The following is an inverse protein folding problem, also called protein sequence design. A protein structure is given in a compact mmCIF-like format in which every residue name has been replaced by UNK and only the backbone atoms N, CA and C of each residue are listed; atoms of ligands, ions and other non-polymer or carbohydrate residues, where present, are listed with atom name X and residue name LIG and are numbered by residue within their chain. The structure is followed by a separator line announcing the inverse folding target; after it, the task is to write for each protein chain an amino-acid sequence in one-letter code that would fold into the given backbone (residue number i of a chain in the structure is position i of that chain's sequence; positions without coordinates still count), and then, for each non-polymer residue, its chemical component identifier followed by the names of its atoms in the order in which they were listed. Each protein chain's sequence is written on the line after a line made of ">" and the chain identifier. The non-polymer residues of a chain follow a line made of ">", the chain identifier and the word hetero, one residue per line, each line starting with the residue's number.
data_IF_550401382187
#
_entry.id   IF_550401382187
#
_cell.length_a   1.000
_cell.length_b   1.000
_cell.length_c   1.000
_cell.angle_alpha   90.00
_cell.angle_beta   90.00
_cell.angle_gamma   90.00
#
_symmetry.space_group_name_H-M   'P 1'
#
loop_
_entity.id
_entity.type
_entity.pdbx_description
1 polymer ?
#
# COMPACT_ATOMS: atom_id res chain seq x y z
N UNK A 1 -7.50 17.34 28.91
CA UNK A 1 -6.37 16.67 29.10
C UNK A 1 -5.89 16.11 27.64
N UNK A 2 -4.44 16.22 27.71
CA UNK A 2 -3.83 15.43 26.72
C UNK A 2 -3.73 13.81 26.56
N UNK A 3 -4.03 13.01 25.61
CA UNK A 3 -3.98 11.50 25.14
C UNK A 3 -3.10 11.44 23.98
N UNK A 4 -2.40 10.11 24.26
CA UNK A 4 -1.52 9.90 23.29
C UNK A 4 -2.07 8.55 22.50
N UNK A 5 -2.03 8.82 20.92
CA UNK A 5 -2.48 8.14 19.98
C UNK A 5 -1.20 7.00 20.35
N UNK A 6 -1.46 6.22 20.30
CA UNK A 6 -0.89 4.69 20.14
C UNK A 6 -0.98 3.79 18.73
N UNK A 7 0.22 3.58 18.22
CA UNK A 7 -0.66 2.12 17.03
C UNK A 7 -1.24 1.45 17.69
N UNK A 8 -2.23 0.60 17.37
CA UNK A 8 -2.75 -0.42 17.40
C UNK A 8 -1.80 -2.11 17.88
N UNK A 9 -1.90 -2.49 18.83
CA UNK A 9 -0.98 -4.18 18.78
C UNK A 9 -1.19 -4.78 17.55
N UNK A 10 0.08 -5.43 17.22
CA UNK A 10 0.69 -5.83 15.92
C UNK A 10 0.50 -7.17 16.07
N UNK A 11 -0.45 -8.24 15.59
CA UNK A 11 -0.23 -9.84 15.53
C UNK A 11 1.23 -10.69 15.54
N UNK A 12 1.43 -11.53 16.35
CA UNK A 12 2.95 -12.17 17.09
C UNK A 12 3.93 -12.17 15.61
N UNK A 13 3.67 -12.44 14.37
CA UNK A 13 3.97 -12.50 13.48
C UNK A 13 4.19 -11.37 12.50
N UNK A 14 3.81 -10.17 13.21
CA UNK A 14 4.46 -8.71 12.91
C UNK A 14 5.16 -7.81 13.48
N UNK A 15 6.72 -7.56 13.15
CA UNK A 15 7.22 -6.82 13.96
C UNK A 15 7.10 -5.36 13.94
N UNK A 16 6.67 -4.81 12.91
CA UNK A 16 6.96 -3.36 12.82
C UNK A 16 5.34 -2.81 11.78
N UNK A 17 5.41 -1.80 11.73
CA UNK A 17 4.15 -0.91 10.58
C UNK A 17 5.20 0.48 10.33
N UNK A 18 4.28 0.49 9.00
CA UNK A 18 4.78 1.84 8.38
C UNK A 18 2.98 2.85 8.56
N UNK A 19 3.26 3.80 8.98
CA UNK A 19 2.01 5.13 8.44
C UNK A 19 1.88 4.77 7.42
N UNK A 20 0.67 4.76 6.43
CA UNK A 20 0.46 4.83 5.45
C UNK A 20 -0.26 5.77 5.25
N UNK A 21 -1.03 6.92 6.00
CA UNK A 21 -1.85 7.98 5.66
C UNK A 21 -2.76 8.75 7.03
N UNK A 22 -2.13 9.57 7.10
CA UNK A 22 -3.39 10.51 8.28
C UNK A 22 -4.15 11.01 7.38
N UNK A 23 -5.57 9.98 8.09
CA UNK A 23 -7.07 10.67 7.27
C UNK A 23 -7.56 12.49 8.04
N UNK A 24 -6.63 13.08 9.17
CA UNK A 24 -6.88 14.10 10.03
C UNK A 24 -5.63 14.88 9.79
N UNK A 25 -5.74 15.88 10.01
CA UNK A 25 -4.70 16.98 10.05
C UNK A 25 -4.43 17.52 11.46
N UNK A 26 -3.39 18.14 11.79
CA UNK A 26 -3.43 18.82 13.00
C UNK A 26 -4.30 20.15 12.87
N UNK A 27 -4.97 19.89 14.24
CA UNK A 27 -5.84 21.23 14.65
C UNK A 27 -7.62 20.43 13.66
N UNK A 28 -7.61 19.34 13.74
CA UNK A 28 -8.98 18.76 13.46
C UNK A 28 -9.44 18.42 14.24
N UNK A 29 -10.56 18.55 14.44
CA UNK A 29 -11.81 17.64 15.33
C UNK A 29 -11.98 16.02 15.00
N UNK A 30 -11.87 15.35 15.74
CA UNK A 30 -12.27 14.14 15.58
C UNK A 30 -13.37 13.96 16.32
N UNK A 31 -13.91 13.24 16.21
CA UNK A 31 -15.33 11.86 16.93
C UNK A 31 -14.24 10.63 17.54
N UNK A 32 -15.08 10.17 18.57
CA UNK A 32 -14.73 8.77 19.10
C UNK A 32 -14.98 7.77 18.01
N UNK A 33 -13.78 6.79 18.42
CA UNK A 33 -14.29 5.64 17.13
C UNK A 33 -14.11 5.90 15.17
N UNK A 34 -13.53 6.95 15.65
CA UNK A 34 -13.38 7.83 14.05
C UNK A 34 -12.18 7.12 13.90
N UNK A 35 -12.07 7.18 12.23
CA UNK A 35 -10.36 6.54 12.30
C UNK A 35 -9.37 7.48 11.68
N UNK A 36 -8.46 7.97 12.55
CA UNK A 36 -7.12 9.05 12.06
C UNK A 36 -5.92 8.80 11.58
N UNK A 37 -5.95 7.45 11.59
CA UNK A 37 -4.50 7.21 10.34
C UNK A 37 -4.72 5.73 10.11
N UNK A 38 -4.20 5.34 8.92
CA UNK A 38 -3.71 3.77 8.32
C UNK A 38 -2.21 3.30 8.72
N UNK A 39 -1.98 2.55 9.52
CA UNK A 39 -0.82 2.13 9.50
C UNK A 39 -0.45 0.38 8.84
N UNK A 40 -0.04 0.45 7.76
CA UNK A 40 0.57 -0.68 6.81
C UNK A 40 1.37 -1.31 7.27
N UNK A 41 1.22 -2.63 7.37
CA UNK A 41 2.29 -3.86 7.45
C UNK A 41 1.97 -4.83 6.09
N UNK A 42 3.00 -5.50 6.44
CA UNK A 42 3.47 -6.64 5.46
C UNK A 42 2.13 -7.55 5.10
N UNK A 43 1.69 -7.75 6.07
CA UNK A 43 0.14 -8.37 5.51
C UNK A 43 -1.35 -7.37 5.81
N UNK A 44 -1.35 -6.53 6.46
CA UNK A 44 -2.91 -6.39 6.57
C UNK A 44 -2.24 -4.33 6.81
N UNK A 45 -3.61 -3.60 6.67
CA UNK A 45 -3.65 -2.18 6.92
C UNK A 45 -4.36 -2.13 8.15
N UNK A 46 -3.61 -1.58 9.19
CA UNK A 46 -4.67 -1.57 10.79
C UNK A 46 -5.16 -0.28 10.78
N UNK A 47 -6.13 0.01 11.12
CA UNK A 47 -6.58 1.72 11.41
C UNK A 47 -6.54 2.14 12.71
N UNK A 48 -5.91 3.21 13.13
CA UNK A 48 -6.03 3.65 13.82
C UNK A 48 -6.83 4.79 14.26
N UNK A 49 -7.51 3.99 15.30
CA UNK A 49 -9.37 5.30 15.69
C UNK A 49 -8.96 5.79 16.90
N UNK A 50 -9.86 7.13 17.39
CA UNK A 50 -9.93 8.06 18.27
C UNK A 50 -10.13 7.86 19.04
N UNK A 51 -9.25 7.46 20.34
CA UNK A 51 -9.89 7.03 22.18
C UNK A 51 -11.45 7.90 22.35
N UNK A 52 -11.07 9.49 22.47
CA UNK A 52 -12.27 10.16 22.63
C UNK A 52 -12.47 11.16 21.92
N UNK A 53 -13.45 11.73 21.60
CA UNK A 53 -14.11 12.98 20.59
C UNK A 53 -12.84 14.46 21.45
N UNK A 54 -12.41 14.47 20.20
CA UNK A 54 -11.16 15.92 20.67
C UNK A 54 -10.82 16.31 19.40
N UNK A 55 -9.61 17.20 19.55
CA UNK A 55 -8.82 17.84 18.38
C UNK A 55 -7.30 16.66 18.15
N UNK A 56 -6.88 16.77 17.45
CA UNK A 56 -5.71 16.23 16.90
C UNK A 56 -4.70 17.07 17.01
N UNK A 57 -3.76 17.12 18.11
CA UNK A 57 -2.91 18.25 18.26
C UNK A 57 -1.56 18.21 17.43
N UNK A 58 -1.07 17.18 17.96
CA UNK A 58 0.31 16.90 17.04
C UNK A 58 0.57 15.72 16.62
N UNK A 59 0.99 15.33 15.23
CA UNK A 59 1.43 13.80 14.66
C UNK A 59 2.84 13.96 15.44
N UNK A 60 3.31 13.02 15.42
CA UNK A 60 4.78 12.64 15.93
C UNK A 60 5.44 11.65 15.11
N UNK A 61 4.21 10.57 14.49
CA UNK A 61 5.40 9.84 13.57
C UNK A 61 4.15 10.50 12.20
N UNK A 62 5.11 10.74 11.02
CA UNK A 62 4.55 11.19 9.77
C UNK A 62 5.00 10.01 9.17
N UNK A 63 3.82 10.41 7.65
CA UNK A 63 3.24 8.92 6.88
C UNK A 63 4.82 8.90 6.11
N UNK A 64 5.38 7.51 5.73
CA UNK A 64 6.22 6.59 5.38
C UNK A 64 6.86 6.25 6.64
N UNK A 65 6.66 6.88 7.72
CA UNK A 65 7.59 6.30 9.33
C UNK A 65 7.47 4.85 9.67
N UNK A 66 8.09 4.28 10.15
CA UNK A 66 8.25 3.33 10.80
C UNK A 66 7.72 2.91 11.97
N UNK A 67 6.42 2.42 12.56
CA UNK A 67 6.06 2.26 14.10
C UNK A 67 6.33 1.07 14.21
N UNK A 68 6.40 0.86 15.78
CA UNK A 68 6.56 -0.99 16.33
C UNK A 68 4.70 -0.36 17.00
N UNK A 69 4.52 -1.59 17.78
CA UNK A 69 3.25 -2.39 18.60
C UNK A 69 3.01 -1.21 19.44
N UNK A 70 2.20 -0.48 19.42
CA UNK A 70 1.68 0.35 20.85
C UNK A 70 2.43 1.55 21.17
N UNK A 71 3.65 2.12 19.63
CA UNK A 71 3.97 2.99 19.76
C UNK A 71 3.40 3.77 19.47
N UNK A 72 3.49 5.23 20.63
CA UNK A 72 2.69 6.96 19.90
C UNK A 72 3.19 7.65 18.72
N UNK A 73 2.23 7.74 17.88
CA UNK A 73 2.28 8.57 16.84
C UNK A 73 1.89 9.41 17.24
N UNK A 74 0.70 9.73 17.71
CA UNK A 74 0.45 11.62 17.92
C UNK A 74 -0.02 11.61 19.24
N UNK A 75 -0.48 13.21 19.76
CA UNK A 75 -1.60 13.79 20.56
C UNK A 75 -2.49 14.29 20.45
N UNK A 76 -3.69 14.32 21.10
CA UNK A 76 -4.59 14.12 21.06
C UNK A 76 -4.97 14.82 22.38
N UNK A 77 -6.05 16.03 22.20
CA UNK A 77 -6.59 17.04 23.12
C UNK A 77 -7.96 16.67 23.03
N UNK A 78 -8.46 16.26 24.59
CA UNK A 78 -10.16 16.30 25.15
C UNK A 78 -10.76 17.41 24.41
N UNK A 79 -11.64 17.59 23.90
CA UNK A 79 -12.61 19.03 23.51
C UNK A 79 -13.91 18.49 24.69
N UNK A 80 -13.36 19.30 26.03
CA UNK A 80 -14.56 19.60 26.79
C UNK A 80 -15.49 20.51 26.10
N UNK A 81 -16.47 20.04 26.11
CA UNK A 81 -17.96 21.13 25.48
C UNK A 81 -18.65 21.82 26.06
N UNK A 82 -17.79 22.78 25.81
CA UNK A 82 -18.55 24.40 26.34
C UNK A 82 -18.39 25.10 25.13
N UNK A 83 -19.44 25.15 24.45
CA UNK A 83 -20.18 26.23 23.66
C UNK A 83 -19.76 27.35 24.12
N UNK A 84 -19.03 28.32 23.58
CA UNK A 84 -19.49 30.12 23.98
C UNK A 84 -18.90 30.49 23.01
N UNK A 85 -19.22 31.44 21.86
CA UNK A 85 -19.13 32.41 20.89
C UNK A 85 -18.30 33.58 21.47
N UNK A 86 -16.90 33.59 20.83
CA UNK A 86 -16.44 35.08 20.82
C UNK A 86 -15.59 35.41 19.58
N UNK A 87 -16.27 35.70 18.43
CA UNK A 87 -15.91 36.82 17.73
C UNK A 87 -15.21 38.14 18.30
N UNK A 88 -14.14 38.32 18.61
CA UNK A 88 -13.39 39.47 18.34
C UNK A 88 -12.30 39.73 17.96
N UNK A 89 -12.21 40.33 16.95
CA UNK A 89 -11.09 41.14 16.35
C UNK A 89 -10.06 41.56 17.06
N UNK A 90 -9.00 41.28 16.67
CA UNK A 90 -8.18 42.18 17.85
C UNK A 90 -6.56 42.51 16.72
N UNK A 91 -6.53 43.76 16.60
CA UNK A 91 -5.63 44.95 16.10
C UNK A 91 -4.25 44.13 16.05
N UNK A 92 -3.56 44.55 15.09
CA UNK A 92 -1.65 44.79 15.03
C UNK A 92 -1.52 45.44 15.96
N UNK A 93 -1.30 44.76 17.50
CA UNK A 93 -0.14 45.80 18.01
C UNK A 93 1.30 45.20 17.84
N UNK A 94 2.11 46.44 17.16
CA UNK A 94 3.10 46.67 17.00
C UNK A 94 4.18 46.10 18.31
N UNK A 95 4.90 45.57 18.71
CA UNK A 95 5.96 45.73 19.64
C UNK A 95 7.18 46.38 19.20
N UNK A 96 7.83 46.56 20.48
CA UNK A 96 8.77 47.63 19.70
C UNK A 96 10.20 46.50 19.38
N UNK A 97 10.90 47.37 18.11
CA UNK A 97 12.08 46.96 17.99
C UNK A 97 13.24 47.10 19.17
N UNK A 98 14.07 46.05 19.87
CA UNK A 98 15.39 46.03 20.40
C UNK A 98 16.00 46.75 19.85
N UNK A 99 16.99 47.94 19.97
CA UNK A 99 18.05 48.32 19.41
C UNK A 99 18.95 47.16 19.50
N UNK A 100 19.42 46.61 18.29
CA UNK A 100 20.80 46.04 18.10
C UNK A 100 21.93 46.71 19.07
N UNK A 101 22.45 46.72 19.86
CA UNK A 101 23.79 47.59 20.29
C UNK A 101 24.92 47.28 19.33
N UNK A 102 25.07 48.05 18.66
CA UNK A 102 26.44 47.86 17.37
C UNK A 102 27.71 47.95 18.35
N UNK A 103 28.30 46.96 18.68
CA UNK A 103 29.74 46.96 18.98
C UNK A 103 30.36 46.46 18.25
N UNK A 104 31.02 47.64 17.93
CA UNK A 104 32.44 48.01 16.97
C UNK A 104 33.59 47.00 16.71
N UNK A 105 33.68 45.72 16.45
CA UNK A 105 34.83 44.66 16.11
C UNK A 105 35.75 45.67 15.12
N UNK A 106 36.66 46.37 15.51
CA UNK A 106 37.81 46.57 14.53
C UNK A 106 38.21 45.43 13.59
N UNK A 107 37.74 46.01 12.32
CA UNK A 107 38.04 45.14 11.11
C UNK A 107 39.36 45.42 9.89
N UNK A 108 40.15 44.69 10.23
CA UNK A 108 41.02 45.13 9.14
C UNK A 108 40.92 45.26 7.73
N UNK A 109 41.28 45.72 6.16
CA UNK A 109 41.06 46.28 5.34
C UNK A 109 40.64 45.14 4.63
N UNK A 110 41.61 43.85 4.67
CA UNK A 110 42.04 42.81 4.14
C UNK A 110 40.49 41.56 4.60
N UNK A 111 40.06 41.85 5.43
CA UNK A 111 39.02 40.83 6.62
C UNK A 111 37.82 41.51 6.18
N UNK A 112 37.50 43.03 5.88
CA UNK A 112 36.82 43.40 5.11
C UNK A 112 36.17 42.77 4.12
N UNK A 113 37.29 42.86 3.33
CA UNK A 113 37.62 42.39 1.65
C UNK A 113 36.68 41.03 1.80
N UNK A 114 37.04 39.97 2.61
CA UNK A 114 36.46 38.99 2.58
C UNK A 114 35.57 38.45 2.79
N UNK A 115 35.15 39.28 4.20
CA UNK A 115 33.71 39.21 4.39
C UNK A 115 32.77 39.89 3.61
N UNK A 116 32.74 40.48 3.13
CA UNK A 116 31.88 41.30 1.84
C UNK A 116 31.93 40.53 0.11
N UNK A 117 33.20 39.70 0.26
CA UNK A 117 33.08 38.62 -0.73
C UNK A 117 32.45 37.34 -0.76
N UNK A 118 32.48 37.26 0.74
CA UNK A 118 31.44 36.11 1.38
C UNK A 118 30.01 35.92 1.80
N UNK A 119 29.59 37.31 1.75
CA UNK A 119 28.45 37.55 2.38
C UNK A 119 27.98 37.23 4.38
N UNK A 120 28.96 37.44 4.22
CA UNK A 120 29.54 37.07 6.39
C UNK A 120 29.19 38.61 6.67
N UNK A 121 28.25 38.00 8.11
CA UNK A 121 28.26 39.86 9.54
C UNK A 121 29.45 39.22 10.01
N UNK A 122 30.04 40.43 10.16
CA UNK A 122 31.72 40.60 10.84
C UNK A 122 30.90 39.86 12.30
N UNK A 123 29.59 39.81 13.11
CA UNK A 123 29.16 39.41 14.18
C UNK A 123 29.53 37.79 14.73
N UNK A 124 29.23 36.90 13.51
CA UNK A 124 29.11 35.57 13.29
C UNK A 124 30.51 35.15 13.25
N UNK A 125 31.57 36.07 13.07
CA UNK A 125 32.77 35.33 12.83
C UNK A 125 33.68 35.48 14.64
N UNK A 126 33.92 34.53 15.03
CA UNK A 126 35.01 34.07 16.55
C UNK A 126 36.06 35.35 16.26
N UNK A 127 36.00 36.80 17.22
CA UNK A 127 37.56 37.37 16.84
C UNK A 127 38.53 36.61 18.15
N UNK A 128 40.20 36.10 17.25
CA UNK A 128 40.79 36.09 18.28
C UNK A 128 42.05 36.68 18.51
N UNK A 129 41.73 38.13 17.38
CA UNK A 129 42.77 39.11 17.76
C UNK A 129 43.07 39.37 18.71
N UNK A 130 43.90 40.23 19.34
CA UNK A 130 44.20 41.58 20.14
C UNK A 130 43.00 42.48 19.98
N UNK A 131 42.61 42.72 21.62
CA UNK A 131 41.67 44.01 21.45
C UNK A 131 40.04 43.40 20.34
N UNK A 132 39.73 41.78 20.63
CA UNK A 132 38.64 41.93 20.10
C UNK A 132 38.22 41.81 18.53
N UNK A 133 39.72 41.79 17.82
CA UNK A 133 40.14 41.69 16.37
C UNK A 133 39.58 40.99 15.49
N UNK A 134 38.41 40.81 14.43
CA UNK A 134 38.59 39.77 13.70
C UNK A 134 39.77 39.50 12.35
N UNK A 135 40.61 38.51 12.73
CA UNK A 135 41.87 38.57 12.02
C UNK A 135 41.43 37.41 10.51
N UNK A 136 42.42 37.87 10.02
CA UNK A 136 42.20 36.89 8.38
C UNK A 136 41.39 35.64 8.32
N UNK A 137 42.70 34.94 9.57
CA UNK A 137 42.71 33.59 9.71
C UNK A 137 41.34 33.12 10.35
N UNK A 138 40.25 33.95 11.35
CA UNK A 138 39.83 33.94 11.51
C UNK A 138 38.35 33.57 10.71
N UNK A 139 38.18 34.28 9.84
CA UNK A 139 37.19 34.32 8.66
C UNK A 139 37.20 33.05 7.83
N UNK A 140 38.50 32.50 7.35
CA UNK A 140 39.20 31.17 6.83
C UNK A 140 38.73 30.04 7.54
N UNK A 141 39.10 30.37 8.96
CA UNK A 141 38.98 28.97 9.94
C UNK A 141 36.93 28.54 9.86
N UNK A 142 36.31 30.16 9.83
CA UNK A 142 34.95 29.94 10.07
C UNK A 142 34.60 29.63 8.47
N UNK A 143 34.57 29.64 7.63
CA UNK A 143 34.23 29.16 6.38
C UNK A 143 34.87 28.34 6.42
N UNK A 144 36.13 27.16 6.68
CA UNK A 144 36.45 26.07 6.75
C UNK A 144 35.42 24.97 8.02
N UNK A 145 34.90 25.83 8.85
CA UNK A 145 34.19 25.27 9.92
C UNK A 145 32.74 24.95 9.30
N UNK A 146 32.74 25.87 8.32
CA UNK A 146 30.42 25.75 7.89
C UNK A 146 31.26 24.89 6.72
N UNK A 147 32.31 24.11 6.68
CA UNK A 147 32.44 23.23 5.25
C UNK A 147 32.76 21.87 6.04
N UNK A 148 32.45 21.74 7.32
CA UNK A 148 32.30 20.12 7.67
C UNK A 148 31.31 19.82 7.13
N UNK A 149 31.53 18.28 6.97
CA UNK A 149 30.41 17.36 6.14
C UNK A 149 29.15 17.48 7.17
N UNK A 150 27.81 18.33 6.33
CA UNK A 150 26.50 18.15 7.33
C UNK A 150 26.09 16.31 6.86
N UNK A 151 26.00 15.95 8.04
CA UNK A 151 25.51 14.42 7.67
C UNK A 151 23.99 14.71 6.84
N UNK A 152 24.30 13.75 6.05
CA UNK A 152 22.92 13.93 5.09
C UNK A 152 22.32 13.26 5.31
N UNK A 153 20.93 14.16 5.89
CA UNK A 153 19.77 13.56 5.85
C UNK A 153 19.29 12.87 4.40
N UNK A 154 19.14 11.85 4.20
CA UNK A 154 18.79 11.56 3.28
C UNK A 154 17.34 11.70 2.43
N UNK A 155 16.61 13.20 2.93
CA UNK A 155 15.24 13.06 2.49
C UNK A 155 15.26 14.79 1.61
N UNK A 156 16.28 15.34 0.99
CA UNK A 156 16.09 16.01 -0.06
C UNK A 156 16.02 15.26 -1.54
N UNK A 157 14.55 15.52 -1.98
CA UNK A 157 15.46 14.84 -3.21
C UNK A 157 15.85 15.77 -4.44
N UNK A 158 17.15 15.23 -5.07
CA UNK A 158 18.01 15.87 -5.57
C UNK A 158 17.81 15.50 -7.01
N UNK A 159 17.66 17.14 -6.69
CA UNK A 159 16.89 17.15 -8.32
C UNK A 159 18.50 18.18 -9.10
N UNK A 160 18.86 16.92 -9.81
CA UNK A 160 20.06 17.02 -10.48
C UNK A 160 19.32 17.24 -12.35
N UNK A 161 18.69 18.64 -12.81
CA UNK A 161 17.87 18.49 -13.83
C UNK A 161 19.01 18.66 -15.13
N UNK A 162 19.47 17.72 -15.56
CA UNK A 162 20.17 17.63 -16.88
C UNK A 162 19.28 17.06 -17.87
N UNK A 163 17.90 16.47 -17.83
CA UNK A 163 17.41 16.33 -19.15
C UNK A 163 15.77 17.10 -19.02
N UNK A 164 15.03 17.80 -20.01
CA UNK A 164 13.78 18.27 -20.05
C UNK A 164 12.82 17.27 -19.84
N UNK A 165 12.82 16.24 -19.31
CA UNK A 165 11.83 14.65 -19.14
C UNK A 165 11.96 15.28 -16.97
N UNK A 166 11.19 15.29 -16.81
CA UNK A 166 10.63 15.54 -14.94
C UNK A 166 10.01 14.47 -14.22
N UNK A 167 11.14 13.56 -13.69
CA UNK A 167 11.02 12.38 -13.56
C UNK A 167 10.45 12.43 -11.75
N UNK A 168 9.45 11.95 -11.27
CA UNK A 168 8.68 11.52 -9.94
C UNK A 168 9.31 10.10 -9.44
N UNK A 169 10.24 10.19 -7.95
CA UNK A 169 10.44 9.24 -7.64
C UNK A 169 9.55 9.15 -6.20
N UNK A 170 8.74 8.06 -6.34
CA UNK A 170 8.13 7.77 -5.04
C UNK A 170 8.46 6.21 -4.54
N UNK A 171 8.37 6.29 -2.97
CA UNK A 171 8.86 5.02 -2.34
C UNK A 171 7.43 4.22 -2.57
N UNK A 172 8.07 2.51 -2.84
CA UNK A 172 7.28 1.71 -2.93
C UNK A 172 6.50 1.63 -1.46
N UNK A 173 4.84 0.88 -1.79
CA UNK A 173 3.99 0.77 -0.21
C UNK A 173 4.99 -0.49 0.20
N UNK A 174 4.96 -0.84 1.31
CA UNK A 174 5.00 -1.95 2.05
C UNK A 174 4.71 -3.13 1.10
N UNK A 175 3.31 -3.15 1.54
CA UNK A 175 2.17 -4.32 0.75
C UNK A 175 3.05 -4.57 -0.65
N UNK A 176 3.35 -3.73 -1.35
CA UNK A 176 3.82 -3.61 -2.97
C UNK A 176 5.17 -4.42 -3.14
N UNK A 177 6.14 -3.11 -1.93
CA UNK A 177 7.24 -4.22 -1.87
C UNK A 177 7.29 -6.31 -1.53
N UNK A 178 6.32 -6.38 -0.64
CA UNK A 178 6.22 -7.62 -0.12
C UNK A 178 5.69 -8.63 -1.44
N UNK A 179 4.67 -8.30 -2.03
CA UNK A 179 4.16 -8.77 -3.04
C UNK A 179 5.11 -9.26 -4.19
N UNK A 180 6.06 -8.12 -4.47
CA UNK A 180 6.82 -8.14 -5.69
C UNK A 180 8.15 -9.05 -5.53
N UNK A 181 8.37 -9.23 -3.93
CA UNK A 181 9.64 -9.77 -3.45
C UNK A 181 9.44 -11.36 -3.29
N UNK A 182 7.47 -11.67 -3.24
CA UNK A 182 7.32 -12.94 -3.06
C UNK A 182 7.23 -14.05 -4.63
N UNK A 183 6.64 -12.92 -5.87
CA UNK A 183 6.31 -13.10 -6.91
C UNK A 183 7.44 -13.35 -7.59
N UNK A 184 9.15 -12.73 -7.36
CA UNK A 184 10.07 -13.41 -7.76
C UNK A 184 10.61 -13.76 -7.18
N UNK A 185 10.59 -14.58 -5.99
CA UNK A 185 10.96 -15.54 -5.39
C UNK A 185 10.42 -17.00 -6.02
N UNK A 186 9.04 -16.85 -6.07
CA UNK A 186 7.99 -18.17 -7.00
C UNK A 186 8.75 -18.05 -8.19
N UNK A 187 9.33 -17.13 -9.10
CA UNK A 187 9.50 -17.09 -10.55
C UNK A 187 10.81 -18.24 -10.47
N UNK A 188 11.81 -17.64 -9.46
CA UNK A 188 13.20 -18.13 -9.58
C UNK A 188 13.23 -19.35 -8.99
N UNK A 189 11.94 -20.27 -7.88
CA UNK A 189 12.29 -21.23 -7.66
C UNK A 189 11.22 -22.29 -8.24
N UNK A 190 10.57 -21.61 -9.50
CA UNK A 190 9.72 -22.79 -10.14
C UNK A 190 10.14 -23.01 -11.23
N UNK A 191 10.07 -23.95 -11.88
CA UNK A 191 9.73 -24.15 -13.48
C UNK A 191 8.72 -24.43 -14.12
N UNK A 192 7.95 -22.91 -14.13
CA UNK A 192 6.45 -23.09 -14.60
C UNK A 192 6.68 -23.16 -15.95
N UNK A 193 5.80 -24.15 -16.18
CA UNK A 193 5.27 -24.67 -17.71
C UNK A 193 3.98 -23.75 -18.03
N UNK A 194 3.89 -23.04 -19.00
CA UNK A 194 2.29 -22.86 -19.24
C UNK A 194 1.50 -23.63 -20.81
N UNK A 195 0.44 -23.84 -20.61
CA UNK A 195 -0.47 -24.26 -22.06
C UNK A 195 -1.74 -23.40 -22.21
N UNK A 196 -2.23 -23.58 -23.13
CA UNK A 196 -3.35 -22.87 -23.65
C UNK A 196 -4.06 -23.68 -24.31
N UNK A 197 -5.27 -23.57 -23.89
CA UNK A 197 -6.46 -23.99 -24.35
C UNK A 197 -7.48 -23.83 -24.62
N UNK A 198 -8.13 -23.51 -25.83
CA UNK A 198 -9.63 -23.09 -26.03
C UNK A 198 -10.77 -23.50 -25.74
N UNK A 199 -11.74 -22.82 -25.21
CA UNK A 199 -13.32 -23.25 -24.58
C UNK A 199 -13.86 -22.79 -25.12
N UNK A 200 -15.11 -23.67 -25.87
CA UNK A 200 -16.12 -22.98 -26.41
C UNK A 200 -17.33 -22.17 -25.35
N UNK A 201 -17.45 -20.73 -25.10
CA UNK A 201 -17.93 -20.48 -24.30
C UNK A 201 -19.44 -20.07 -24.31
N UNK A 202 -19.91 -20.50 -25.73
CA UNK A 202 -21.46 -20.60 -26.03
C UNK A 202 -22.41 -20.89 -25.40
N UNK A 203 -22.82 -22.23 -24.58
CA UNK A 203 -23.00 -23.08 -24.36
C UNK A 203 -23.63 -22.56 -22.75
N UNK A 204 -22.45 -22.01 -22.03
CA UNK A 204 -22.53 -21.21 -20.54
C UNK A 204 -23.02 -19.63 -20.95
N UNK A 205 -22.88 -18.61 -22.11
CA UNK A 205 -23.53 -18.07 -22.20
C UNK A 205 -25.39 -17.87 -22.60
N UNK A 206 -25.69 -19.15 -22.85
CA UNK A 206 -26.95 -19.24 -23.29
C UNK A 206 -27.74 -19.86 -22.25
N UNK A 207 -26.92 -20.62 -21.46
CA UNK A 207 -27.46 -21.31 -20.18
C UNK A 207 -27.97 -19.91 -18.83
N UNK A 208 -26.67 -18.93 -19.01
CA UNK A 208 -26.61 -17.55 -18.19
C UNK A 208 -27.77 -16.98 -18.37
N UNK A 209 -28.08 -16.54 -20.40
CA UNK A 209 -28.98 -15.91 -20.44
C UNK A 209 -30.47 -16.95 -20.33
N UNK A 210 -30.37 -17.84 -20.47
CA UNK A 210 -31.82 -18.34 -19.92
C UNK A 210 -32.56 -18.37 -18.66
N UNK A 211 -31.32 -18.58 -17.51
CA UNK A 211 -31.66 -19.41 -16.18
C UNK A 211 -30.89 -17.98 -15.23
N UNK A 212 -30.03 -16.98 -15.56
CA UNK A 212 -29.62 -15.60 -15.14
C UNK A 212 -30.67 -14.81 -14.07
N UNK A 213 -31.78 -14.70 -14.78
CA UNK A 213 -32.73 -13.87 -14.01
C UNK A 213 -33.74 -14.78 -12.68
N UNK A 214 -33.70 -15.88 -13.15
CA UNK A 214 -34.65 -16.89 -11.97
C UNK A 214 -33.59 -17.19 -11.03
N UNK A 215 -32.59 -17.42 -11.27
CA UNK A 215 -31.17 -17.84 -10.43
C UNK A 215 -30.78 -16.72 -9.42
N UNK A 216 -31.33 -14.97 -9.83
CA UNK A 216 -31.10 -13.80 -9.29
C UNK A 216 -32.12 -13.69 -8.05
N UNK A 217 -33.56 -13.92 -8.34
CA UNK A 217 -34.44 -14.06 -7.85
C UNK A 217 -34.42 -15.08 -6.43
N UNK A 218 -33.97 -16.38 -6.64
CA UNK A 218 -33.98 -17.35 -5.93
C UNK A 218 -32.59 -17.39 -4.74
N UNK A 219 -31.64 -17.07 -5.38
CA UNK A 219 -30.09 -16.96 -4.44
C UNK A 219 -29.77 -15.64 -4.09
N UNK A 220 -30.15 -14.59 -4.92
CA UNK A 220 -29.93 -13.08 -4.47
C UNK A 220 -28.63 -12.76 -5.02
N UNK A 221 -27.91 -13.33 -6.00
CA UNK A 221 -26.73 -13.41 -5.78
C UNK A 221 -26.76 -13.36 -7.94
N UNK A 222 -25.89 -12.60 -8.90
CA UNK A 222 -25.74 -13.17 -10.22
C UNK A 222 -25.34 -14.97 -10.71
N UNK A 223 -25.41 -15.46 -11.55
CA UNK A 223 -25.19 -16.05 -12.48
C UNK A 223 -23.83 -15.57 -12.86
N UNK A 224 -22.28 -15.80 -12.36
CA UNK A 224 -21.50 -15.05 -13.17
C UNK A 224 -20.18 -16.28 -14.48
N UNK A 225 -19.56 -16.13 -14.51
CA UNK A 225 -18.59 -17.24 -14.99
C UNK A 225 -17.47 -18.03 -13.61
N UNK A 226 -17.41 -17.18 -12.84
CA UNK A 226 -16.53 -17.75 -12.10
C UNK A 226 -16.63 -18.86 -11.62
N UNK A 227 -17.98 -19.03 -11.49
CA UNK A 227 -18.41 -19.82 -10.64
C UNK A 227 -18.42 -21.75 -11.24
N UNK A 228 -18.79 -21.47 -12.72
CA UNK A 228 -18.55 -22.42 -13.31
C UNK A 228 -16.98 -22.82 -13.79
N UNK A 229 -16.20 -22.23 -13.32
CA UNK A 229 -14.88 -22.54 -13.35
C UNK A 229 -14.27 -22.74 -12.43
N UNK A 230 -14.69 -22.31 -10.79
CA UNK A 230 -14.37 -22.94 -9.96
C UNK A 230 -14.96 -24.36 -9.79
N UNK A 231 -16.17 -25.01 -10.12
CA UNK A 231 -16.76 -26.09 -10.60
C UNK A 231 -16.38 -27.10 -10.92
N UNK A 232 -15.57 -26.61 -12.34
CA UNK A 232 -14.95 -27.59 -13.27
C UNK A 232 -13.28 -27.81 -12.90
N UNK A 233 -12.73 -26.89 -12.33
CA UNK A 233 -11.22 -26.64 -10.99
C UNK A 233 -11.47 -27.88 -10.45
N UNK A 234 -13.03 -27.54 -9.37
CA UNK A 234 -12.94 -28.76 -8.27
C UNK A 234 -13.01 -30.30 -8.69
N UNK A 235 -13.98 -30.80 -10.02
CA UNK A 235 -13.65 -31.99 -10.72
C UNK A 235 -12.48 -31.90 -11.05
N UNK A 236 -11.81 -31.32 -11.99
CA UNK A 236 -10.46 -31.65 -12.18
C UNK A 236 -9.75 -32.06 -11.56
N UNK A 237 -9.08 -31.45 -10.28
CA UNK A 237 -8.48 -31.08 -9.10
C UNK A 237 -8.74 -32.77 -8.26
N UNK A 238 -10.49 -32.94 -8.03
CA UNK A 238 -10.57 -34.59 -7.92
C UNK A 238 -10.36 -35.59 -8.63
N UNK A 239 -9.84 -35.33 -9.64
CA UNK A 239 -9.56 -36.88 -10.78
C UNK A 239 -7.96 -36.76 -11.00
N UNK A 240 -7.36 -35.70 -10.84
CA UNK A 240 -5.92 -35.28 -10.72
C UNK A 240 -5.50 -34.46 -9.52
N UNK A 241 -5.17 -35.35 -8.19
CA UNK A 241 -5.09 -35.33 -7.20
C UNK A 241 -3.70 -34.38 -7.28
N UNK A 242 -2.97 -34.75 -7.94
CA UNK A 242 -1.14 -34.54 -7.95
C UNK A 242 -1.00 -33.04 -8.31
N UNK A 243 -2.31 -32.37 -9.40
CA UNK A 243 -2.14 -30.96 -9.50
C UNK A 243 -2.65 -30.23 -7.93
N UNK A 244 -3.32 -30.97 -7.00
CA UNK A 244 -3.92 -30.50 -6.14
C UNK A 244 -2.92 -30.83 -5.02
N UNK A 245 -1.86 -30.86 -4.73
CA UNK A 245 -0.95 -30.89 -4.25
C UNK A 245 0.39 -30.05 -3.88
N UNK A 246 1.07 -30.13 -3.06
CA UNK A 246 2.02 -29.08 -2.76
C UNK A 246 3.40 -29.54 -2.47
N UNK A 247 4.55 -29.11 -2.81
CA UNK A 247 5.83 -29.72 -2.10
C UNK A 247 6.25 -28.77 -0.71
N UNK A 248 6.70 -29.35 -0.18
CA UNK A 248 7.60 -29.48 1.13
C UNK A 248 8.74 -30.07 1.80
N UNK A 249 9.88 -29.21 0.98
CA UNK A 249 11.39 -30.34 0.92
C UNK A 249 11.15 -31.05 0.15
N UNK A 250 11.33 -32.60 0.31
CA UNK A 250 11.25 -33.21 -0.74
C UNK A 250 9.43 -33.96 -0.36
N UNK A 251 9.24 -33.95 0.21
CA UNK A 251 7.72 -34.81 0.07
C UNK A 251 6.76 -33.55 -0.43
N UNK A 252 5.97 -34.16 -1.15
CA UNK A 252 4.75 -33.45 -2.01
C UNK A 252 3.47 -34.40 -0.91
N UNK A 253 3.04 -33.23 -0.78
CA UNK A 253 1.95 -32.93 0.44
C UNK A 253 0.60 -33.40 -0.57
N UNK A 254 -0.52 -33.91 -0.65
CA UNK A 254 -1.85 -34.63 -1.13
C UNK A 254 -2.62 -33.61 -0.49
N UNK A 255 -3.24 -32.93 -0.71
CA UNK A 255 -4.58 -32.09 -0.11
C UNK A 255 -6.13 -32.97 -0.51
N UNK A 256 -6.65 -33.52 1.20
CA UNK A 256 -8.08 -34.11 0.69
C UNK A 256 -9.02 -32.81 0.07
N UNK A 257 -8.75 -31.65 0.40
CA UNK A 257 -9.95 -30.80 0.20
C UNK A 257 -9.41 -29.80 -1.08
N UNK A 258 -10.74 -29.17 -1.48
CA UNK A 258 -9.98 -28.24 -2.54
C UNK A 258 -10.56 -26.41 -2.28
N UNK A 259 -9.19 -25.89 -1.75
CA UNK A 259 -9.52 -24.61 -1.46
C UNK A 259 -9.07 -23.56 -2.58
N UNK A 260 -9.91 -23.15 -3.20
CA UNK A 260 -10.17 -22.36 -4.75
C UNK A 260 -9.65 -20.79 -4.11
N UNK A 261 -8.24 -20.93 -4.80
CA UNK A 261 -8.28 -18.98 -4.81
C UNK A 261 -8.48 -18.26 -6.18
N UNK A 262 -9.04 -17.15 -5.58
CA UNK A 262 -10.35 -16.15 -6.49
C UNK A 262 -9.33 -14.77 -6.89
N UNK A 263 -8.33 -14.49 -7.86
CA UNK A 263 -8.16 -13.40 -8.09
C UNK A 263 -8.72 -12.45 -8.33
N UNK A 264 -8.46 -10.71 -7.41
CA UNK A 264 -9.62 -10.03 -7.18
C UNK A 264 -8.37 -8.91 -7.25
N UNK A 265 -8.53 -7.71 -8.00
CA UNK A 265 -7.95 -6.74 -8.28
C UNK A 265 -8.53 -5.98 -7.32
N UNK A 266 -7.77 -5.19 -6.98
CA UNK A 266 -8.34 -3.67 -6.06
C UNK A 266 -7.39 -2.46 -6.42
N UNK A 267 -7.59 -1.25 -5.67
CA UNK A 267 -6.68 -0.04 -6.63
C UNK A 267 -5.41 -0.12 -5.49
N UNK A 268 -5.26 -0.97 -4.22
CA UNK A 268 -4.53 -1.29 -3.18
C UNK A 268 -3.40 -2.27 -4.09
N UNK A 269 -3.66 -3.69 -4.91
CA UNK A 269 -3.00 -4.02 -5.70
C UNK A 269 -4.01 -5.30 -6.09
N UNK A 270 -3.32 -6.98 -6.60
CA UNK A 270 -3.92 -8.14 -6.28
C UNK A 270 -3.95 -8.55 -5.15
N UNK A 271 -5.57 -9.03 -4.59
CA UNK A 271 -5.34 -9.96 -3.90
C UNK A 271 -6.09 -11.47 -4.23
N UNK A 272 -5.78 -12.36 -3.84
CA UNK A 272 -6.53 -13.58 -3.55
C UNK A 272 -6.85 -14.24 -2.60
N UNK A 273 -8.70 -13.76 -2.35
CA UNK A 273 -9.17 -14.79 -1.11
C UNK A 273 -9.42 -15.93 -1.78
N UNK A 274 -9.72 -17.11 -0.74
CA UNK A 274 -9.36 -18.24 -0.57
C UNK A 274 -10.81 -19.05 -0.88
N UNK A 275 -11.74 -19.44 -1.41
CA UNK A 275 -13.24 -20.10 -1.41
C UNK A 275 -12.89 -21.80 -0.66
N UNK A 276 -12.81 -21.60 0.81
CA UNK A 276 -12.53 -22.78 1.70
C UNK A 276 -13.46 -24.19 1.42
N UNK A 277 -13.23 -24.95 0.84
CA UNK A 277 -14.03 -26.31 1.10
C UNK A 277 -14.95 -26.43 -0.44
N UNK A 278 -14.55 -25.74 -1.57
CA UNK A 278 -14.89 -25.38 -2.77
C UNK A 278 -15.49 -26.49 -3.34
N UNK A 279 -15.35 -27.70 -2.87
CA UNK A 279 -15.92 -29.26 -3.36
C UNK A 279 -17.11 -29.56 -2.64
N UNK A 280 -17.40 -29.38 -1.46
CA UNK A 280 -18.88 -29.33 -0.70
C UNK A 280 -19.68 -27.88 -0.71
N UNK A 281 -19.52 -27.29 -1.72
CA UNK A 281 -20.21 -25.89 -1.89
C UNK A 281 -20.90 -25.91 -3.17
N UNK A 282 -22.55 -25.43 -3.03
CA UNK A 282 -23.09 -25.26 -4.34
C UNK A 282 -22.80 -24.45 -5.24
N UNK A 283 -23.18 -24.27 -6.92
CA UNK A 283 -22.66 -22.79 -7.45
C UNK A 283 -23.13 -21.53 -7.01
N UNK A 284 -24.34 -21.59 -6.52
CA UNK A 284 -24.92 -20.46 -5.52
C UNK A 284 -23.91 -19.79 -4.41
N UNK A 285 -23.70 -20.86 -3.57
CA UNK A 285 -22.88 -20.51 -2.52
C UNK A 285 -21.29 -19.76 -2.78
N UNK A 286 -20.69 -20.97 -3.97
CA UNK A 286 -19.57 -20.04 -4.58
C UNK A 286 -20.28 -18.92 -4.94
N UNK A 287 -21.19 -18.37 -5.94
CA UNK A 287 -20.92 -17.03 -6.42
C UNK A 287 -21.28 -15.99 -5.23
N UNK A 288 -21.87 -16.55 -4.16
CA UNK A 288 -21.91 -16.14 -3.03
C UNK A 288 -20.64 -15.54 -2.09
N UNK A 289 -19.95 -15.92 -1.94
CA UNK A 289 -18.46 -16.50 -1.42
C UNK A 289 -17.63 -15.26 -2.52
N UNK A 290 -18.09 -15.26 -3.75
CA UNK A 290 -16.97 -14.64 -4.80
C UNK A 290 -17.81 -12.76 -4.55
N UNK A 291 -18.77 -13.22 -4.16
CA UNK A 291 -19.04 -11.21 -4.63
C UNK A 291 -19.44 -10.80 -2.85
N UNK A 292 -19.14 -11.70 -1.65
CA UNK A 292 -18.59 -11.25 -0.28
C UNK A 292 -17.16 -10.82 -0.47
N UNK A 293 -16.16 -12.01 -0.88
CA UNK A 293 -14.31 -11.47 -1.04
C UNK A 293 -14.47 -10.08 -2.10
N UNK A 294 -15.14 -10.05 -2.72
CA UNK A 294 -15.42 -9.02 -3.77
C UNK A 294 -15.57 -7.83 -3.18
N UNK A 295 -16.33 -7.42 -2.76
CA UNK A 295 -16.91 -6.88 -1.69
C UNK A 295 -15.92 -6.15 -0.51
N UNK A 296 -15.31 -7.25 0.43
CA UNK A 296 -14.44 -7.32 1.26
C UNK A 296 -13.37 -6.63 0.33
N UNK A 297 -12.98 -7.28 -0.67
CA UNK A 297 -11.28 -6.62 -1.05
C UNK A 297 -11.23 -5.20 -1.46
N UNK A 298 -12.44 -4.68 -1.68
CA UNK A 298 -12.77 -3.29 -2.39
C UNK A 298 -12.45 -2.38 -0.92
N UNK A 299 -13.41 -2.88 -0.22
CA UNK A 299 -13.54 -1.78 1.01
C UNK A 299 -11.97 -2.14 1.82
N UNK A 300 -11.05 -3.02 1.40
CA UNK A 300 -10.39 -3.05 2.37
C UNK A 300 -10.09 -4.39 3.56
N UNK A 301 -10.86 -4.62 3.93
CA UNK A 301 -11.33 -5.23 4.94
C UNK A 301 -11.22 -6.61 4.75
N UNK A 302 -10.55 -7.52 3.73
CA UNK A 302 -10.13 -8.62 3.94
C UNK A 302 -9.27 -9.20 5.08
N UNK A 303 -9.56 -10.00 6.08
CA UNK A 303 -8.71 -11.04 7.03
C UNK A 303 -7.39 -11.45 6.49
N UNK A 304 -6.59 -11.78 7.25
CA UNK A 304 -5.75 -12.12 7.13
C UNK A 304 -6.03 -14.30 6.75
N UNK A 305 -6.62 -14.36 7.37
CA UNK A 305 -7.62 -15.59 7.08
C UNK A 305 -8.22 -16.36 6.12
N UNK A 306 -8.65 -14.79 5.48
CA UNK A 306 -9.38 -15.18 3.85
C UNK A 306 -8.15 -15.03 2.78
N UNK A 307 -6.68 -14.80 3.15
CA UNK A 307 -5.99 -15.01 2.01
C UNK A 307 -4.99 -16.35 2.05
N UNK A 308 -5.19 -16.68 3.21
CA UNK A 308 -4.16 -17.93 3.93
C UNK A 308 -5.26 -19.34 3.48
N UNK A 309 -4.22 -20.62 2.85
CA UNK A 309 -4.28 -21.56 3.06
C UNK A 309 -4.98 -21.61 0.58
N UNK A 310 -5.48 -22.17 0.99
CA UNK A 310 -5.81 -22.56 -1.16
C UNK A 310 -4.55 -23.25 -1.74
N UNK A 311 -5.51 -24.16 -2.18
CA UNK A 311 -4.93 -25.32 -3.17
C UNK A 311 -4.36 -25.31 -4.35
N UNK A 312 -5.51 -24.21 -5.02
CA UNK A 312 -5.31 -23.93 -6.40
C UNK A 312 -5.99 -22.41 -6.52
N UNK A 313 -5.55 -21.43 -7.91
CA UNK A 313 -5.94 -20.49 -8.08
C UNK A 313 -6.92 -20.25 -9.28
N UNK A 314 -7.48 -19.27 -9.28
CA UNK A 314 -8.11 -18.56 -10.59
C UNK A 314 -7.73 -17.28 -10.75
N UNK A 315 -7.38 -16.71 -11.34
CA UNK A 315 -7.15 -15.95 -12.70
C UNK A 315 -7.76 -15.25 -13.50
N UNK A 316 -8.50 -14.15 -13.59
CA UNK A 316 -9.24 -13.85 -14.61
C UNK A 316 -8.38 -12.18 -15.26
N UNK A 317 -7.97 -11.98 -16.58
CA UNK A 317 -7.50 -11.43 -17.37
C UNK A 317 -8.02 -10.87 -18.26
N UNK A 318 -9.68 -11.56 -18.22
CA UNK A 318 -10.18 -11.18 -19.53
C UNK A 318 -10.71 -9.72 -19.35
N UNK A 319 -11.39 -9.63 -17.79
CA UNK A 319 -11.33 -8.19 -17.48
C UNK A 319 -10.92 -6.50 -18.07
N UNK A 320 -9.14 -7.20 -18.12
CA UNK A 320 -8.53 -6.34 -18.79
C UNK A 320 -8.19 -6.38 -19.93
N UNK A 321 -9.35 -7.26 -20.93
CA UNK A 321 -8.95 -7.68 -22.44
C UNK A 321 -7.79 -8.13 -22.94
N UNK A 322 -7.24 -9.07 -21.68
CA UNK A 322 -6.23 -9.80 -22.29
C UNK A 322 -6.32 -11.25 -23.03
N UNK A 323 -5.63 -11.09 -24.15
CA UNK A 323 -5.89 -12.20 -25.16
C UNK A 323 -5.42 -13.22 -24.53
N UNK A 324 -3.76 -13.29 -24.08
CA UNK A 324 -3.48 -14.82 -23.40
C UNK A 324 -2.40 -13.92 -22.36
N UNK A 325 -2.53 -14.48 -21.51
CA UNK A 325 -1.04 -14.37 -20.45
C UNK A 325 -0.23 -15.66 -19.89
N UNK A 326 0.59 -15.49 -19.03
CA UNK A 326 1.42 -16.52 -18.63
C UNK A 326 0.99 -16.59 -17.19
N UNK A 327 0.13 -16.69 -16.25
CA UNK A 327 0.33 -16.31 -14.91
C UNK A 327 1.46 -16.99 -14.11
N UNK A 328 2.04 -16.28 -12.77
CA UNK A 328 2.48 -16.34 -11.93
C UNK A 328 1.72 -17.61 -11.12
N UNK A 329 2.49 -18.48 -10.40
CA UNK A 329 1.90 -19.61 -9.26
C UNK A 329 1.93 -18.79 -7.96
N UNK A 330 0.73 -18.95 -7.16
CA UNK A 330 0.73 -18.67 -6.01
C UNK A 330 0.96 -19.85 -4.99
N UNK A 331 2.31 -19.45 -4.47
CA UNK A 331 2.81 -20.86 -3.90
C UNK A 331 2.57 -20.85 -2.66
N UNK A 332 2.54 -21.81 -1.96
CA UNK A 332 2.68 -23.49 -2.48
C UNK A 332 2.46 -23.95 -3.29
N UNK A 333 1.52 -23.23 -4.38
CA UNK A 333 0.07 -24.32 -4.99
C UNK A 333 1.07 -24.51 -6.48
N UNK A 334 1.23 -25.86 -6.68
CA UNK A 334 1.75 -26.43 -8.23
C UNK A 334 1.51 -25.69 -9.52
N UNK A 335 -0.50 -24.93 -9.35
CA UNK A 335 -1.13 -24.67 -10.33
C UNK A 335 -1.90 -23.54 -10.20
N UNK A 336 -2.36 -22.66 -11.70
CA UNK A 336 -3.32 -21.67 -11.65
C UNK A 336 -3.96 -22.13 -13.07
N UNK A 337 -5.20 -21.76 -12.97
CA UNK A 337 -5.35 -21.31 -14.27
C UNK A 337 -6.18 -19.58 -14.26
N UNK A 338 -5.09 -19.44 -15.57
CA UNK A 338 -5.53 -17.95 -16.17
C UNK A 338 -6.86 -18.24 -17.10
N UNK A 339 -8.03 -17.24 -17.15
CA UNK A 339 -8.86 -16.30 -17.92
C UNK A 339 -8.82 -15.66 -18.71
N UNK A 340 -9.30 -15.81 -20.04
CA UNK A 340 -8.72 -14.19 -20.39
C UNK A 340 -10.17 -13.59 -21.22
N UNK A 341 -9.54 -12.76 -22.22
CA UNK A 341 -11.23 -12.31 -22.93
C UNK A 341 -12.05 -13.74 -23.76
N UNK A 342 -13.15 -13.61 -23.46
CA UNK A 342 -14.24 -14.29 -24.63
C UNK A 342 -14.30 -13.71 -26.09
N UNK A 343 -14.06 -14.02 -26.95
CA UNK A 343 -14.22 -13.64 -28.32
C UNK A 343 -14.94 -14.14 -29.21
N UNK A 344 -15.50 -13.77 -29.79
CA UNK A 344 -16.43 -14.17 -31.33
C UNK A 344 -15.17 -14.51 -32.24
N UNK A 345 -15.19 -15.82 -32.57
CA UNK A 345 -13.66 -16.03 -33.59
C UNK A 345 -14.55 -17.66 -34.18
N UNK A 346 -14.69 -17.22 -35.76
CA UNK A 346 -14.59 -18.23 -36.33
C UNK A 346 -13.74 -19.53 -36.25
N UNK A 347 -14.85 -20.75 -36.06
CA UNK A 347 -14.11 -22.24 -35.35
C UNK A 347 -14.97 -23.23 -36.63
N UNK A 348 -14.01 -24.45 -36.40
CA UNK A 348 -14.33 -25.38 -37.44
C UNK A 348 -14.88 -26.44 -36.15
N UNK A 349 -16.11 -26.54 -36.20
CA UNK A 349 -17.07 -27.37 -35.24
C UNK A 349 -17.77 -28.97 -36.65
N UNK A 350 -17.48 -30.16 -36.48
CA UNK A 350 -17.91 -31.77 -37.70
C UNK A 350 -17.21 -30.52 -38.86
N UNK A 351 -16.45 -30.32 -39.48
CA UNK A 351 -16.07 -29.63 -40.17
C UNK A 351 -16.86 -28.64 -41.28
N UNK A 352 -17.95 -27.53 -40.65
CA UNK A 352 -18.25 -26.76 -41.08
C UNK A 352 -17.42 -25.37 -40.03
N UNK A 353 -17.46 -24.55 -41.06
CA UNK A 353 -16.68 -22.91 -40.34
C UNK A 353 -18.13 -22.28 -39.29
N UNK A 354 -18.26 -21.92 -38.03
CA UNK A 354 -18.54 -21.32 -37.41
C UNK A 354 -18.31 -19.79 -36.64
N UNK A 355 -19.09 -19.38 -36.31
CA UNK A 355 -19.08 -18.72 -34.95
C UNK A 355 -19.05 -18.90 -33.94
N UNK A 356 -18.10 -19.48 -33.47
CA UNK A 356 -17.70 -19.66 -31.53
C UNK A 356 -16.88 -18.84 -30.79
N UNK A 357 -17.84 -18.87 -29.29
CA UNK A 357 -17.21 -18.07 -28.70
C UNK A 357 -16.33 -18.31 -27.29
#
# INVERSE_FOLDING_TARGET
>A
MTIEIKSPTFPESVSDGTVASWLKKEGESVSQDEVVAEIETDKVVLEVVAPIDGILSKIIKAEGEIVNSSEVIGIFIESSSTLEESLQTNEVKEEPRKELKNTDKKLGPATKKILAENQIAASDVKSSGKDNRVTKADVINHLESSSSPLVRNEDAPSTTSLSNRPEKRVAMSRLRSTIAKRLVSVKQETAMLTTFNEVDMLPIKELRAKYGQEFLKQHSVKLGFMGFFVIAAVQALKKFPLVNASIDGADIVYHGFQDIGVAVSTERGLVVPIIKDSDTKSLPEIEKSILEYSEKARDGKLGIEDMQGGTFTISNGGIFGSLLSTPILNAPQTAILGMHSIQDRPVAINGEVVIGQ
#
